data_IF_060107306561
#
_entry.id   IF_060107306561
#
_cell.length_a   1.000
_cell.length_b   1.000
_cell.length_c   1.000
_cell.angle_alpha   90.00
_cell.angle_beta   90.00
_cell.angle_gamma   90.00
#
_symmetry.space_group_name_H-M   'P 1'
#
loop_
_entity.id
_entity.type
_entity.pdbx_description
1 polymer ?
#
# COMPACT_ATOMS: atom_id res chain seq x y z
N UNK A 1 44.57 -16.21 -13.95
CA UNK A 1 44.13 -17.00 -12.36
C UNK A 1 43.38 -18.52 -12.38
N UNK A 2 43.42 -19.48 -11.86
CA UNK A 2 43.45 -20.42 -11.99
C UNK A 2 41.72 -20.30 -11.67
N UNK A 3 41.72 -21.88 -12.61
CA UNK A 3 39.82 -21.89 -12.64
C UNK A 3 39.28 -22.07 -11.40
N UNK A 4 39.68 -23.10 -10.89
CA UNK A 4 39.49 -23.81 -9.47
C UNK A 4 38.97 -22.21 -8.84
N UNK A 5 39.93 -21.43 -8.71
CA UNK A 5 40.08 -19.95 -8.06
C UNK A 5 38.77 -19.43 -7.98
N UNK A 6 38.43 -19.45 -9.73
CA UNK A 6 37.32 -18.20 -9.90
C UNK A 6 36.33 -18.97 -9.50
N UNK A 7 35.67 -20.34 -9.60
CA UNK A 7 35.09 -21.22 -9.75
C UNK A 7 34.21 -21.33 -8.00
N UNK A 8 35.42 -20.92 -6.83
CA UNK A 8 34.98 -20.98 -5.82
C UNK A 8 35.05 -19.45 -5.16
N UNK A 9 35.48 -18.05 -6.23
CA UNK A 9 34.92 -17.05 -5.77
C UNK A 9 33.03 -16.90 -6.25
N UNK A 10 33.11 -17.13 -7.44
CA UNK A 10 31.48 -17.45 -7.91
C UNK A 10 30.49 -17.86 -7.00
N UNK A 11 30.82 -19.22 -6.59
CA UNK A 11 30.10 -19.98 -5.66
C UNK A 11 29.94 -18.95 -4.10
N UNK A 12 30.85 -18.27 -4.07
CA UNK A 12 30.74 -17.79 -2.50
C UNK A 12 29.69 -16.35 -2.73
N UNK A 13 30.20 -15.30 -4.03
CA UNK A 13 29.18 -14.40 -4.46
C UNK A 13 27.91 -15.16 -4.90
N UNK A 14 27.73 -15.74 -5.97
CA UNK A 14 26.15 -16.56 -5.82
C UNK A 14 25.29 -17.00 -4.54
N UNK A 15 25.78 -17.41 -3.46
CA UNK A 15 25.14 -17.41 -1.97
C UNK A 15 24.94 -16.57 -1.41
N UNK A 16 26.19 -15.15 -1.48
CA UNK A 16 25.65 -14.15 -0.54
C UNK A 16 24.70 -13.19 -1.19
N UNK A 17 24.33 -13.62 -2.65
CA UNK A 17 23.59 -12.53 -3.58
C UNK A 17 22.17 -13.15 -3.23
N UNK A 18 21.88 -14.91 -3.20
CA UNK A 18 20.89 -15.77 -3.03
C UNK A 18 19.84 -15.28 -1.53
N UNK A 19 21.00 -15.39 -0.91
CA UNK A 19 20.77 -14.62 0.68
C UNK A 19 20.24 -13.41 1.05
N UNK A 20 21.21 -12.63 0.92
CA UNK A 20 20.95 -11.53 0.65
C UNK A 20 19.46 -10.63 -0.07
N UNK A 21 19.13 -10.68 -1.30
CA UNK A 21 18.47 -11.08 -2.27
C UNK A 21 16.91 -11.05 -1.17
N UNK A 22 17.16 -12.29 -1.29
CA UNK A 22 15.33 -12.97 -0.43
C UNK A 22 15.59 -12.41 1.20
N UNK A 23 16.15 -12.02 1.65
CA UNK A 23 16.35 -11.36 2.91
C UNK A 23 15.73 -9.48 2.48
N UNK A 24 16.50 -8.86 1.57
CA UNK A 24 16.31 -7.51 1.40
C UNK A 24 14.59 -7.44 0.29
N UNK A 25 14.58 -8.71 -0.29
CA UNK A 25 12.72 -8.64 -0.78
C UNK A 25 11.87 -9.08 0.18
N UNK A 26 11.55 -9.68 1.45
CA UNK A 26 11.27 -9.97 2.28
C UNK A 26 10.80 -8.86 3.06
N UNK A 27 12.02 -7.96 3.36
CA UNK A 27 11.82 -6.75 3.89
C UNK A 27 11.00 -5.24 3.56
N UNK A 28 11.30 -5.34 1.99
CA UNK A 28 10.99 -4.37 1.42
C UNK A 28 9.41 -4.57 1.10
N UNK A 29 9.09 -5.86 0.90
CA UNK A 29 7.39 -6.22 0.44
C UNK A 29 6.65 -6.12 1.87
N UNK A 30 7.59 -6.70 3.21
CA UNK A 30 6.75 -5.67 4.89
C UNK A 30 6.25 -4.51 4.99
N UNK A 31 7.47 -3.65 4.69
CA UNK A 31 7.52 -2.59 4.61
C UNK A 31 6.41 -2.13 4.34
N UNK A 32 6.57 -2.34 2.25
CA UNK A 32 5.11 -2.42 1.85
C UNK A 32 3.87 -2.23 1.98
N UNK A 33 3.78 -3.59 2.56
CA UNK A 33 2.71 -4.49 3.25
C UNK A 33 1.76 -3.40 4.39
N UNK A 34 2.87 -3.08 5.42
CA UNK A 34 2.47 -2.24 6.28
C UNK A 34 2.36 -1.11 6.42
N UNK A 35 2.82 -0.26 4.66
CA UNK A 35 2.45 1.07 4.20
C UNK A 35 0.97 1.05 3.97
N UNK A 36 0.67 0.10 3.09
CA UNK A 36 -0.51 -0.44 1.86
C UNK A 36 -1.26 -0.21 3.51
N UNK A 37 -0.83 -0.76 4.55
CA UNK A 37 -2.16 -1.15 5.86
C UNK A 37 -2.78 0.39 6.31
N UNK A 38 -1.47 0.76 7.04
CA UNK A 38 -2.03 2.13 7.12
C UNK A 38 -2.71 3.43 6.50
N UNK A 39 -1.88 3.31 4.98
CA UNK A 39 -3.17 3.95 4.01
C UNK A 39 -4.39 3.66 3.74
N UNK A 40 -4.63 2.29 3.49
CA UNK A 40 -5.89 2.04 3.78
C UNK A 40 -6.77 1.90 4.89
N UNK A 41 -6.12 1.96 5.94
CA UNK A 41 -6.98 2.21 6.93
C UNK A 41 -6.90 3.48 7.34
N UNK A 42 -6.44 4.93 7.02
CA UNK A 42 -6.56 5.78 7.21
C UNK A 42 -7.82 6.33 5.91
N UNK A 43 -7.88 5.90 4.73
CA UNK A 43 -8.96 6.20 3.96
C UNK A 43 -9.72 5.30 4.47
N UNK A 44 -9.95 4.12 5.22
CA UNK A 44 -11.67 3.76 5.22
C UNK A 44 -12.21 4.67 6.53
N UNK A 45 -11.01 5.12 7.85
CA UNK A 45 -11.59 5.98 9.20
C UNK A 45 -11.91 7.23 8.49
N UNK A 46 -11.51 7.49 7.56
CA UNK A 46 -12.33 9.15 6.87
C UNK A 46 -13.55 8.83 6.35
N UNK A 47 -13.77 7.56 5.62
CA UNK A 47 -15.28 6.77 4.66
C UNK A 47 -16.16 6.62 6.01
N UNK A 48 -15.94 6.09 7.10
CA UNK A 48 -16.77 5.82 8.26
C UNK A 48 -16.76 7.27 9.04
N UNK A 49 -15.94 7.91 9.40
CA UNK A 49 -16.16 9.05 10.01
C UNK A 49 -17.21 9.95 9.27
N UNK A 50 -16.92 10.28 7.94
CA UNK A 50 -17.66 10.67 6.94
C UNK A 50 -19.96 10.31 6.69
N UNK A 51 -19.17 8.66 6.64
CA UNK A 51 -20.60 8.52 7.03
C UNK A 51 -21.80 8.56 8.10
N UNK A 52 -20.71 8.35 9.42
CA UNK A 52 -21.22 8.68 10.47
C UNK A 52 -21.94 9.94 11.18
N UNK A 53 -21.17 11.05 10.37
CA UNK A 53 -21.01 12.10 10.51
C UNK A 53 -22.71 13.01 9.69
N UNK A 54 -23.10 11.92 8.92
CA UNK A 54 -24.23 11.65 8.40
C UNK A 54 -23.73 12.57 6.31
N UNK A 55 -22.60 13.23 6.44
CA UNK A 55 -22.17 14.01 5.27
C UNK A 55 -22.06 12.96 3.87
N UNK A 56 -21.53 11.91 4.30
CA UNK A 56 -21.38 10.68 2.35
C UNK A 56 -22.87 10.24 3.31
N UNK A 57 -23.64 10.09 2.27
CA UNK A 57 -24.88 9.66 2.83
C UNK A 57 -25.15 8.09 1.96
N UNK A 58 -24.08 7.90 0.99
CA UNK A 58 -24.16 6.63 0.14
C UNK A 58 -22.77 5.69 0.77
N UNK A 59 -23.74 4.32 0.81
CA UNK A 59 -23.07 3.03 0.95
C UNK A 59 -20.76 3.35 0.33
N UNK A 60 -21.51 3.56 -0.96
CA UNK A 60 -20.15 4.31 -1.67
C UNK A 60 -18.98 5.14 -1.80
N UNK A 61 -18.91 5.25 -0.93
CA UNK A 61 -17.99 6.62 -0.60
C UNK A 61 -16.51 7.09 -1.80
N UNK A 62 -16.72 8.26 -2.40
CA UNK A 62 -14.94 8.17 -3.72
C UNK A 62 -14.08 9.20 -2.80
N UNK A 63 -12.72 8.89 -2.85
CA UNK A 63 -11.86 9.56 -2.29
C UNK A 63 -12.30 11.03 -3.06
N UNK A 64 -12.27 11.68 -4.13
CA UNK A 64 -12.91 12.83 -4.58
C UNK A 64 -13.91 13.63 -3.49
N UNK A 65 -15.25 12.74 -2.84
CA UNK A 65 -16.09 12.87 -1.89
C UNK A 65 -15.20 13.18 -0.38
N UNK A 66 -14.37 12.59 -0.49
CA UNK A 66 -13.23 12.76 0.81
C UNK A 66 -12.56 13.81 0.86
N UNK A 67 -12.37 14.50 -0.36
CA UNK A 67 -11.28 15.16 -0.54
C UNK A 67 -11.97 16.95 -0.13
N UNK A 68 -13.06 16.46 -0.77
CA UNK A 68 -14.46 17.63 -1.15
C UNK A 68 -15.17 18.29 -0.16
N UNK A 69 -15.32 16.92 1.15
CA UNK A 69 -15.97 16.84 2.45
C UNK A 69 -14.62 17.46 3.60
N UNK A 70 -13.47 17.46 3.48
CA UNK A 70 -12.42 17.93 4.27
C UNK A 70 -11.68 16.60 5.15
N UNK A 71 -12.47 15.29 4.78
CA UNK A 71 -12.13 14.32 5.65
C UNK A 71 -11.07 14.01 5.29
N UNK A 72 -10.27 13.84 3.92
CA UNK A 72 -9.06 13.99 3.44
C UNK A 72 -8.35 14.85 3.18
N UNK A 73 -7.07 15.35 3.73
CA UNK A 73 -6.76 16.81 3.21
C UNK A 73 -5.38 16.83 2.56
N UNK A 74 -4.65 15.32 1.88
CA UNK A 74 -3.42 15.21 1.44
C UNK A 74 -4.29 14.23 0.39
N UNK A 75 -3.68 13.96 -0.81
CA UNK A 75 -3.87 12.72 -1.70
C UNK A 75 -3.23 12.08 -1.33
N UNK A 76 -3.60 10.73 -1.58
CA UNK A 76 -3.90 9.67 -1.16
C UNK A 76 -2.84 8.62 -2.22
N UNK A 77 -1.33 7.98 -1.64
CA UNK A 77 0.01 7.89 -2.39
C UNK A 77 -0.43 6.30 -2.26
N UNK A 78 -0.17 5.45 -3.07
CA UNK A 78 0.19 4.08 -3.51
C UNK A 78 1.63 3.67 -2.75
N UNK A 79 2.09 2.84 -1.75
CA UNK A 79 3.36 3.03 -1.41
C UNK A 79 4.32 2.22 -1.99
N UNK A 80 3.55 1.23 -2.84
CA UNK A 80 4.59 0.35 -3.78
C UNK A 80 4.83 1.19 -5.20
N UNK A 81 3.38 1.81 -5.60
CA UNK A 81 3.65 2.41 -6.96
C UNK A 81 4.17 3.95 -7.07
N UNK A 82 3.81 4.31 -5.75
CA UNK A 82 4.58 5.94 -5.33
C UNK A 82 3.81 7.17 -5.99
N UNK A 83 2.33 6.23 -6.55
CA UNK A 83 1.61 6.88 -7.75
C UNK A 83 0.19 7.96 -6.89
N UNK A 84 -0.26 8.80 -7.19
CA UNK A 84 -1.63 9.20 -6.50
C UNK A 84 -3.01 8.12 -6.86
N UNK A 85 -3.56 7.52 -6.10
CA UNK A 85 -4.78 6.85 -6.36
C UNK A 85 -5.55 8.30 -7.01
N UNK A 86 -6.25 7.68 -7.95
CA UNK A 86 -7.40 8.39 -8.90
C UNK A 86 -8.40 8.83 -7.74
N UNK A 87 -9.03 9.75 -7.98
CA UNK A 87 -10.08 10.82 -7.16
C UNK A 87 -11.45 9.61 -7.14
N UNK A 88 -11.66 8.61 -7.97
CA UNK A 88 -12.92 7.81 -8.61
C UNK A 88 -12.48 6.56 -7.53
N UNK A 89 -10.92 6.53 -7.11
CA UNK A 89 -11.19 5.38 -5.90
C UNK A 89 -11.92 5.25 -5.09
N UNK A 90 -12.95 4.18 -4.62
CA UNK A 90 -14.05 4.23 -3.63
C UNK A 90 -13.84 3.11 -2.41
N UNK A 91 -14.36 3.76 -1.25
CA UNK A 91 -14.67 2.55 -0.29
C UNK A 91 -15.96 2.20 -0.01
N UNK A 92 -16.24 0.87 -0.13
CA UNK A 92 -17.55 0.83 0.34
C UNK A 92 -17.91 0.02 1.88
N UNK A 93 -18.68 0.81 2.31
CA UNK A 93 -18.75 0.46 4.02
C UNK A 93 -20.09 -0.31 3.88
N UNK A 94 -19.94 -1.31 4.17
CA UNK A 94 -20.94 -2.58 4.85
C UNK A 94 -20.92 -3.26 6.21
N UNK A 95 -22.14 -3.50 6.42
CA UNK A 95 -22.79 -3.18 7.90
C UNK A 95 -20.95 -4.48 8.66
N UNK A 96 -20.51 -4.79 8.04
CA UNK A 96 -19.26 -6.29 8.45
C UNK A 96 -17.95 -5.64 8.01
N UNK A 97 -17.94 -5.10 7.22
CA UNK A 97 -16.77 -4.52 6.60
C UNK A 97 -16.42 -3.47 5.98
N UNK A 98 -15.48 -2.53 6.53
CA UNK A 98 -15.00 -1.35 5.12
C UNK A 98 -14.38 -2.00 4.55
N UNK A 99 -14.24 -1.45 2.71
CA UNK A 99 -13.18 -2.27 1.86
C UNK A 99 -13.15 -0.91 1.32
N UNK A 100 -11.40 -0.70 0.95
CA UNK A 100 -11.25 0.07 -0.01
C UNK A 100 -10.70 -0.28 -1.58
N UNK A 101 -11.04 0.20 -2.59
CA UNK A 101 -11.05 0.00 -3.75
C UNK A 101 -9.56 0.55 -4.48
N UNK A 102 -8.50 0.69 -4.50
CA UNK A 102 -7.61 1.95 -4.93
C UNK A 102 -8.07 1.43 -6.84
N UNK A 103 -8.27 2.60 -7.61
CA UNK A 103 -8.00 2.56 -9.12
C UNK A 103 -6.86 3.78 -9.63
#
# INVERSE_FOLDING_TARGET
>A
MNTNKIAIYVTIVASVILIGGGVCYKVLKNNFDKLTLVTNKKVTEAAEKCYFDGVCKNLKITLGELYNNKYLKEKVIDPVKKRVYSEDSYIIITKEKTTFFPN
#
